data_IF_317129682321
#
_entry.id   IF_317129682321
#
_cell.length_a   1.000
_cell.length_b   1.000
_cell.length_c   1.000
_cell.angle_alpha   90.00
_cell.angle_beta   90.00
_cell.angle_gamma   90.00
#
_symmetry.space_group_name_H-M   'P 1'
#
loop_
_entity.id
_entity.type
_entity.pdbx_description
1 polymer ?
#
# COMPACT_ATOMS: atom_id res chain seq x y z
N UNK A 1 0.88 -24.02 -6.09
CA UNK A 1 0.96 -24.93 -5.64
C UNK A 1 2.27 -24.37 -4.73
N UNK A 2 3.11 -24.16 -5.31
CA UNK A 2 4.78 -23.47 -4.08
C UNK A 2 3.83 -22.39 -3.62
N UNK A 3 3.37 -21.23 -3.83
CA UNK A 3 2.52 -20.50 -3.18
C UNK A 3 1.57 -20.92 -2.02
N UNK A 4 0.81 -21.61 -2.24
CA UNK A 4 -0.18 -22.91 -1.23
C UNK A 4 1.14 -22.94 0.17
N UNK A 5 2.23 -23.67 -0.52
CA UNK A 5 3.23 -24.52 0.12
C UNK A 5 3.56 -23.59 1.35
N UNK A 6 4.00 -22.03 0.82
CA UNK A 6 4.91 -20.95 1.82
C UNK A 6 3.93 -20.27 2.68
N UNK A 7 2.10 -20.20 1.98
CA UNK A 7 1.37 -19.51 2.83
C UNK A 7 0.87 -20.80 3.73
N UNK A 8 0.35 -22.04 3.76
CA UNK A 8 0.58 -22.98 5.01
C UNK A 8 1.59 -22.90 5.85
N UNK A 9 2.67 -23.42 5.13
CA UNK A 9 3.86 -22.91 5.87
C UNK A 9 3.71 -21.78 6.91
N UNK A 10 3.84 -20.28 6.73
CA UNK A 10 3.29 -18.98 7.11
C UNK A 10 2.67 -19.37 8.58
N UNK A 11 0.81 -20.22 8.23
CA UNK A 11 -0.30 -20.33 8.83
C UNK A 11 0.05 -20.89 10.40
N UNK A 12 1.14 -22.21 9.65
CA UNK A 12 1.51 -22.97 10.76
C UNK A 12 2.67 -22.42 11.73
N UNK A 13 3.73 -21.79 11.15
CA UNK A 13 4.96 -20.75 12.07
C UNK A 13 4.13 -20.21 13.21
N UNK A 14 2.97 -18.86 12.35
CA UNK A 14 2.63 -18.25 13.06
C UNK A 14 1.88 -18.81 14.60
N UNK A 15 1.30 -19.82 14.14
CA UNK A 15 0.22 -20.60 15.02
C UNK A 15 1.13 -21.33 15.94
N UNK A 16 2.80 -21.55 15.77
CA UNK A 16 3.19 -22.49 17.13
C UNK A 16 3.86 -21.02 17.62
N UNK A 17 3.95 -19.94 17.35
CA UNK A 17 4.71 -19.02 18.06
C UNK A 17 3.70 -18.35 18.66
N UNK A 18 2.83 -18.26 18.50
CA UNK A 18 1.80 -17.34 19.33
C UNK A 18 0.80 -18.70 20.46
N UNK A 19 1.15 -19.74 20.01
CA UNK A 19 0.24 -20.62 20.88
C UNK A 19 1.52 -20.76 22.07
N UNK A 20 2.62 -20.36 21.81
CA UNK A 20 4.14 -20.44 22.45
C UNK A 20 3.94 -18.90 23.68
N UNK A 21 3.47 -17.96 23.28
CA UNK A 21 3.55 -16.90 23.73
C UNK A 21 2.27 -16.89 24.68
N UNK A 22 0.78 -17.09 24.00
CA UNK A 22 -0.72 -16.84 24.67
C UNK A 22 -0.81 -16.04 24.35
N UNK A 23 -2.28 -15.89 24.27
CA UNK A 23 -3.57 -14.74 23.96
C UNK A 23 -2.87 -13.56 24.44
N UNK A 24 -3.06 -12.72 25.41
CA UNK A 24 -2.47 -11.47 25.65
C UNK A 24 -1.46 -11.28 25.25
N UNK A 25 0.11 -11.81 25.13
CA UNK A 25 0.95 -11.48 23.96
C UNK A 25 0.65 -11.24 22.39
N UNK A 26 -0.64 -12.40 22.29
CA UNK A 26 -0.99 -12.00 20.55
C UNK A 26 -1.65 -11.19 20.50
N UNK A 27 -3.00 -10.70 21.40
CA UNK A 27 -3.89 -9.90 21.44
C UNK A 27 -2.98 -8.63 21.32
N UNK A 28 -2.09 -8.09 22.11
CA UNK A 28 -0.92 -6.94 22.37
C UNK A 28 -0.60 -6.59 20.38
N UNK A 29 0.19 -8.01 20.11
CA UNK A 29 0.51 -8.00 18.62
C UNK A 29 -0.26 -7.23 17.40
N UNK A 30 -1.41 -7.70 17.68
CA UNK A 30 -2.56 -7.81 16.73
C UNK A 30 -3.21 -5.96 16.63
N UNK A 31 -3.33 -5.82 18.27
CA UNK A 31 -3.33 -4.17 18.37
C UNK A 31 -2.30 -3.19 17.74
N UNK A 32 -1.19 -4.00 18.20
CA UNK A 32 0.28 -3.32 17.77
C UNK A 32 0.63 -3.24 16.37
N UNK A 33 0.37 -4.13 15.44
CA UNK A 33 -0.20 -4.07 14.01
C UNK A 33 -0.84 -3.03 13.31
N UNK A 34 -2.31 -3.30 14.03
CA UNK A 34 -2.94 -2.49 13.75
C UNK A 34 -2.91 -0.74 13.88
N UNK A 35 -2.30 -0.70 15.39
CA UNK A 35 -1.85 0.50 15.43
C UNK A 35 -0.61 1.66 14.67
N UNK A 36 0.21 0.13 14.56
CA UNK A 36 1.30 0.76 13.43
C UNK A 36 0.78 1.23 12.21
N UNK A 37 -0.45 0.31 11.12
CA UNK A 37 -1.21 0.83 10.19
C UNK A 37 -1.30 2.34 10.24
N UNK A 38 -1.99 2.44 11.56
CA UNK A 38 -2.94 3.57 12.08
C UNK A 38 -1.54 4.79 11.78
N UNK A 39 -1.15 4.55 12.30
CA UNK A 39 0.56 5.61 12.63
C UNK A 39 1.08 5.64 11.35
N UNK A 40 1.38 4.69 10.82
CA UNK A 40 2.25 4.46 9.76
C UNK A 40 1.10 5.58 8.51
N UNK A 41 -0.14 5.02 8.30
CA UNK A 41 -0.97 5.57 7.40
C UNK A 41 -1.09 7.90 7.30
N UNK A 42 -1.43 7.77 8.64
CA UNK A 42 -1.34 9.59 8.63
C UNK A 42 -0.36 10.31 8.88
N UNK A 43 0.98 9.32 9.21
CA UNK A 43 1.98 9.74 9.50
C UNK A 43 2.37 10.31 7.86
N UNK A 44 2.50 9.12 7.22
CA UNK A 44 3.06 8.86 5.55
C UNK A 44 2.30 10.26 4.64
N UNK A 45 0.45 10.49 4.78
CA UNK A 45 -0.02 11.05 4.30
C UNK A 45 0.32 12.67 4.58
N UNK A 46 0.89 12.86 5.61
CA UNK A 46 0.99 14.55 6.20
C UNK A 46 2.52 14.37 5.63
N UNK A 47 3.44 13.60 5.74
CA UNK A 47 4.74 13.86 5.53
C UNK A 47 4.68 14.01 3.67
N UNK A 48 3.94 12.93 3.34
CA UNK A 48 3.57 12.72 1.69
C UNK A 48 3.16 14.35 0.96
N UNK A 49 2.27 15.09 1.53
CA UNK A 49 1.90 16.12 1.07
C UNK A 49 2.83 17.37 1.01
N UNK A 50 3.59 17.64 2.56
CA UNK A 50 4.41 18.39 2.67
C UNK A 50 5.52 18.45 2.08
N UNK A 51 5.99 17.18 1.79
CA UNK A 51 7.33 16.92 0.34
C UNK A 51 6.40 17.91 -0.89
N UNK A 52 5.20 17.07 -1.22
CA UNK A 52 4.94 17.56 -2.65
C UNK A 52 4.76 19.26 -2.51
N UNK A 53 4.32 19.47 -1.87
CA UNK A 53 3.87 21.46 -1.85
C UNK A 53 5.04 21.98 -1.84
N UNK A 54 6.51 21.43 -0.78
CA UNK A 54 7.62 21.72 -0.61
C UNK A 54 8.32 21.82 -1.83
N UNK A 55 7.87 21.04 -2.35
CA UNK A 55 9.25 20.30 -3.34
C UNK A 55 8.83 20.24 -5.24
N UNK A 56 7.66 19.64 -5.32
CA UNK A 56 7.43 19.63 -6.39
C UNK A 56 5.93 20.32 -7.39
N UNK A 57 5.30 21.17 -6.08
CA UNK A 57 3.86 21.83 -6.95
C UNK A 57 4.75 22.84 -7.35
N UNK A 58 5.15 23.88 -7.17
CA UNK A 58 5.33 24.93 -7.85
C UNK A 58 6.71 24.43 -9.35
N UNK A 59 7.34 23.66 -8.92
CA UNK A 59 7.93 23.15 -10.17
C UNK A 59 7.05 22.73 -11.68
N UNK A 60 6.60 21.92 -10.69
CA UNK A 60 5.24 21.12 -11.73
C UNK A 60 4.34 21.96 -12.47
N UNK A 61 3.62 23.06 -11.68
CA UNK A 61 2.90 23.93 -12.12
C UNK A 61 3.72 25.02 -13.31
N UNK A 62 5.07 25.54 -12.93
CA UNK A 62 5.76 26.28 -13.98
C UNK A 62 5.89 26.04 -15.37
N UNK A 63 6.59 24.47 -15.14
CA UNK A 63 6.95 23.79 -16.33
C UNK A 63 5.63 22.97 -17.03
N UNK A 64 4.83 23.15 -16.44
CA UNK A 64 3.04 22.95 -17.44
C UNK A 64 2.73 24.15 -17.81
N UNK A 65 2.71 25.43 -17.32
CA UNK A 65 2.54 27.40 -18.01
C UNK A 65 3.46 27.21 -19.29
N UNK A 66 4.94 26.37 -18.74
CA UNK A 66 5.61 26.39 -20.33
C UNK A 66 5.28 25.47 -21.47
N UNK A 67 4.72 24.94 -21.12
CA UNK A 67 4.88 23.85 -21.79
C UNK A 67 3.44 24.04 -22.85
N UNK A 68 2.39 24.62 -22.16
CA UNK A 68 0.82 24.94 -22.32
C UNK A 68 1.45 25.78 -23.46
N UNK A 69 2.40 27.05 -22.87
CA UNK A 69 2.79 28.50 -23.41
C UNK A 69 3.34 27.99 -25.16
N UNK A 70 4.50 26.81 -25.33
CA UNK A 70 5.06 26.40 -26.48
C UNK A 70 4.34 25.48 -27.28
N UNK A 71 3.44 24.54 -26.69
CA UNK A 71 3.18 23.33 -27.32
C UNK A 71 1.37 23.31 -27.51
N UNK A 72 0.70 24.08 -26.57
CA UNK A 72 -0.57 24.19 -26.62
C UNK A 72 -1.24 23.13 -25.55
N UNK A 73 -2.23 23.62 -24.86
CA UNK A 73 -3.15 22.59 -23.64
C UNK A 73 -2.76 20.83 -24.17
N UNK A 74 -3.54 20.53 -24.88
CA UNK A 74 -3.81 19.24 -25.69
C UNK A 74 -1.92 18.54 -25.43
N UNK A 75 -1.32 19.38 -25.98
CA UNK A 75 0.07 18.88 -25.93
C UNK A 75 0.75 18.27 -24.83
N UNK A 76 0.79 19.77 -24.00
CA UNK A 76 1.74 19.60 -22.83
C UNK A 76 0.83 18.57 -22.18
N UNK A 77 -0.46 18.30 -21.47
CA UNK A 77 -1.46 16.95 -20.93
C UNK A 77 -0.53 15.54 -21.54
N UNK A 78 -0.69 15.36 -22.53
CA UNK A 78 -0.37 14.38 -22.97
C UNK A 78 1.32 13.94 -23.05
N UNK A 79 1.96 15.01 -23.09
CA UNK A 79 3.97 14.80 -22.85
C UNK A 79 4.15 14.65 -21.40
N UNK A 80 3.34 15.55 -20.52
CA UNK A 80 3.43 15.18 -18.86
C UNK A 80 3.07 14.19 -18.44
N UNK A 81 1.75 12.75 -18.90
CA UNK A 81 1.94 11.63 -18.61
C UNK A 81 2.49 10.77 -19.18
N UNK A 82 3.70 10.99 -20.83
CA UNK A 82 4.25 10.36 -21.14
C UNK A 82 5.90 10.50 -21.11
N UNK A 83 5.79 11.63 -19.87
CA UNK A 83 7.28 11.58 -19.45
C UNK A 83 7.30 10.81 -17.82
N UNK A 84 6.60 10.55 -17.57
CA UNK A 84 6.25 9.13 -16.10
C UNK A 84 7.26 8.15 -17.16
N UNK A 85 7.82 7.33 -16.09
CA UNK A 85 8.29 5.93 -16.30
C UNK A 85 7.65 4.77 -16.23
N UNK A 86 7.27 3.67 -16.97
CA UNK A 86 6.79 2.59 -17.53
C UNK A 86 6.41 2.18 -15.40
N UNK A 87 6.94 2.39 -15.18
CA UNK A 87 6.49 1.92 -13.65
C UNK A 87 5.51 2.87 -12.83
N UNK A 88 6.14 4.36 -12.89
CA UNK A 88 4.84 5.30 -12.30
C UNK A 88 3.71 5.36 -12.78
N UNK A 89 3.24 4.58 -13.87
CA UNK A 89 2.08 5.26 -15.14
C UNK A 89 1.67 3.41 -14.26
N UNK A 90 2.20 2.23 -14.65
CA UNK A 90 1.80 1.22 -13.87
C UNK A 90 1.59 0.77 -12.19
N UNK A 91 2.03 1.55 -11.43
CA UNK A 91 1.74 2.00 -10.29
C UNK A 91 -0.04 2.97 -10.33
N UNK A 92 0.12 3.95 -11.20
CA UNK A 92 -1.09 5.17 -11.15
C UNK A 92 -2.55 3.86 -11.77
N UNK A 93 -1.98 3.15 -12.61
CA UNK A 93 -3.24 2.21 -13.06
C UNK A 93 -3.82 1.17 -11.63
N UNK A 94 -2.80 0.74 -11.21
CA UNK A 94 -3.28 -0.19 -9.84
C UNK A 94 -3.62 0.97 -8.89
N UNK A 95 -2.89 1.73 -8.50
CA UNK A 95 -3.98 2.70 -7.13
C UNK A 95 -5.25 3.12 -7.93
N UNK A 96 -5.96 3.82 -9.30
CA UNK A 96 -6.87 3.82 -9.65
C UNK A 96 -8.03 2.95 -9.57
N UNK A 97 -7.36 1.83 -10.38
CA UNK A 97 -7.94 0.52 -10.06
C UNK A 97 -8.25 -0.18 -8.97
N UNK A 98 -7.90 0.21 -7.49
CA UNK A 98 -8.09 -0.03 -6.61
C UNK A 98 -9.27 0.93 -5.66
N UNK A 99 -9.46 2.13 -6.57
CA UNK A 99 -10.85 3.33 -6.41
C UNK A 99 -11.45 3.34 -7.46
N UNK A 100 -11.71 1.70 -8.21
CA UNK A 100 -13.05 2.10 -9.00
C UNK A 100 -12.55 3.02 -10.44
N UNK A 101 -11.56 3.85 -10.18
CA UNK A 101 -11.55 4.83 -11.33
C UNK A 101 -10.43 4.44 -12.62
N UNK A 102 -11.19 4.52 -13.76
CA UNK A 102 -9.97 3.91 -15.28
C UNK A 102 -9.20 4.85 -14.87
N UNK A 103 -8.20 4.86 -15.71
CA UNK A 103 -7.11 5.71 -16.15
C UNK A 103 -7.28 6.19 -17.43
N UNK A 104 -8.09 5.89 -18.23
CA UNK A 104 -8.78 6.09 -19.70
C UNK A 104 -9.25 7.49 -19.19
N UNK A 105 -9.89 8.01 -18.33
CA UNK A 105 -10.54 9.48 -17.94
C UNK A 105 -9.39 10.28 -18.01
N UNK A 106 -8.76 10.40 -17.76
CA UNK A 106 -7.39 11.30 -17.75
C UNK A 106 -6.56 11.41 -19.35
N UNK A 107 -7.14 10.71 -20.16
CA UNK A 107 -6.28 10.54 -21.58
C UNK A 107 -7.64 10.70 -22.79
N UNK A 108 -8.83 11.06 -22.35
CA UNK A 108 -9.94 11.25 -23.38
C UNK A 108 -10.57 13.09 -22.90
N UNK A 109 -10.52 13.41 -23.90
CA UNK A 109 -11.45 15.00 -24.04
C UNK A 109 -11.47 15.46 -22.98
N UNK A 110 -10.10 16.30 -22.25
CA UNK A 110 -10.00 17.24 -21.82
C UNK A 110 -10.80 18.68 -22.25
N UNK A 111 -11.61 18.81 -22.72
CA UNK A 111 -12.08 20.24 -23.48
C UNK A 111 -12.40 21.43 -22.23
N UNK A 112 -11.29 22.33 -22.42
CA UNK A 112 -11.29 23.22 -21.76
C UNK A 112 -11.14 24.64 -22.36
N UNK A 113 -12.77 25.47 -22.69
CA UNK A 113 -13.02 26.18 -23.30
C UNK A 113 -12.37 27.32 -22.35
N UNK A 114 -11.67 28.15 -23.33
CA UNK A 114 -10.89 29.75 -23.18
C UNK A 114 -10.75 29.61 -21.88
N UNK A 115 -9.69 28.89 -21.44
CA UNK A 115 -9.02 29.85 -20.51
C UNK A 115 -7.26 29.87 -20.30
N UNK A 116 -6.72 30.70 -19.45
CA UNK A 116 -5.22 31.27 -19.45
C UNK A 116 -4.23 29.95 -19.06
N UNK A 117 -3.16 29.90 -19.83
CA UNK A 117 -2.17 28.90 -19.53
C UNK A 117 -2.26 28.97 -18.30
N UNK A 118 -2.11 29.94 -16.94
CA UNK A 118 -2.40 29.51 -15.29
C UNK A 118 -3.74 28.88 -14.82
N UNK A 119 -4.60 28.88 -15.48
CA UNK A 119 -5.47 28.31 -15.13
C UNK A 119 -5.26 27.03 -15.63
N UNK A 120 -5.53 27.00 -16.13
CA UNK A 120 -5.25 25.00 -16.75
C UNK A 120 -4.08 24.30 -16.28
N UNK A 121 -3.16 24.90 -16.24
CA UNK A 121 -1.78 24.31 -15.00
C UNK A 121 -2.35 23.90 -13.66
N UNK A 122 -3.35 24.99 -13.16
CA UNK A 122 -3.25 24.38 -11.82
C UNK A 122 -4.65 23.78 -11.96
N UNK A 123 -5.45 23.36 -13.10
CA UNK A 123 -6.38 22.39 -12.71
C UNK A 123 -5.88 20.58 -13.14
N UNK A 124 -4.92 21.26 -14.30
CA UNK A 124 -4.19 20.20 -14.71
C UNK A 124 -3.06 19.00 -12.73
N UNK A 125 -2.64 20.26 -12.63
CA UNK A 125 -1.92 20.20 -11.20
C UNK A 125 -2.34 19.42 -10.34
N UNK A 126 -3.76 19.85 -10.11
CA UNK A 126 -5.19 19.33 -9.08
C UNK A 126 -5.16 18.21 -9.37
N UNK A 127 -4.99 17.33 -10.63
CA UNK A 127 -5.60 16.05 -11.37
C UNK A 127 -4.38 15.34 -10.77
N UNK A 128 -2.98 15.98 -11.04
CA UNK A 128 -1.83 14.71 -10.84
C UNK A 128 -1.41 14.63 -9.19
N UNK A 129 -1.71 15.50 -8.49
CA UNK A 129 -1.60 15.88 -6.89
C UNK A 129 -1.99 14.78 -6.25
N UNK A 130 -2.87 14.04 -6.36
CA UNK A 130 -3.44 12.78 -5.78
C UNK A 130 -2.42 11.81 -5.99
N UNK A 131 -1.89 11.31 -7.63
CA UNK A 131 -1.29 10.58 -7.92
C UNK A 131 0.24 10.67 -7.19
N UNK A 132 0.87 11.58 -7.44
CA UNK A 132 2.33 12.00 -6.85
C UNK A 132 1.97 12.13 -5.44
N UNK A 133 1.16 12.44 -4.49
CA UNK A 133 1.34 12.37 -3.10
C UNK A 133 0.74 10.84 -2.64
N UNK A 134 0.27 10.03 -3.37
CA UNK A 134 0.00 8.87 -2.89
C UNK A 134 1.22 8.05 -3.55
N UNK A 135 2.06 8.39 -4.07
CA UNK A 135 3.22 7.67 -4.72
C UNK A 135 3.67 7.66 -3.64
N UNK A 136 4.58 9.70 -3.14
CA UNK A 136 5.35 9.30 -2.05
C UNK A 136 4.90 9.03 -0.55
N UNK A 137 3.13 8.81 -0.52
CA UNK A 137 2.37 8.43 1.11
C UNK A 137 3.11 6.83 0.61
N UNK A 138 2.98 6.25 -0.27
CA UNK A 138 3.65 4.58 -0.40
C UNK A 138 4.82 4.40 -0.20
N UNK A 139 5.75 5.32 -0.61
CA UNK A 139 7.31 4.91 -0.04
C UNK A 139 7.11 5.13 1.16
N UNK A 140 7.04 6.43 1.65
CA UNK A 140 7.27 7.21 3.16
C UNK A 140 6.25 5.96 4.25
N UNK A 141 5.41 5.68 3.96
CA UNK A 141 4.60 4.89 4.53
C UNK A 141 5.26 3.24 4.61
N UNK A 142 5.78 3.02 3.74
CA UNK A 142 6.59 1.34 3.99
C UNK A 142 7.69 1.56 4.53
N UNK A 143 8.66 2.91 4.75
CA UNK A 143 9.79 3.25 5.54
C UNK A 143 9.05 3.71 7.29
N UNK A 144 7.77 4.24 7.35
CA UNK A 144 7.67 4.61 8.74
C UNK A 144 7.25 3.37 9.09
N UNK A 145 6.67 2.52 8.39
CA UNK A 145 5.99 1.18 8.75
C UNK A 145 7.11 0.12 9.75
N UNK A 146 7.45 -0.06 8.65
CA UNK A 146 8.69 -0.88 9.56
C UNK A 146 9.62 0.14 10.85
N UNK A 147 9.73 1.52 10.46
CA UNK A 147 10.54 1.98 12.24
C UNK A 147 9.17 2.22 13.24
N UNK A 148 7.67 2.13 12.85
CA UNK A 148 6.87 2.25 14.08
C UNK A 148 6.45 0.71 14.49
N UNK A 149 6.39 -0.45 13.45
CA UNK A 149 6.43 -1.66 14.04
C UNK A 149 7.49 -1.91 14.87
N UNK A 150 9.20 -1.42 14.88
CA UNK A 150 9.80 -2.04 15.24
C UNK A 150 9.62 -1.42 16.74
N UNK A 151 9.25 0.14 17.13
CA UNK A 151 9.62 0.93 18.39
C UNK A 151 7.94 0.16 19.11
N UNK A 152 6.82 0.16 18.29
CA UNK A 152 5.84 -0.59 19.04
C UNK A 152 5.85 -2.52 19.56
N UNK A 153 6.18 -2.62 18.64
CA UNK A 153 7.16 -4.28 18.94
C UNK A 153 8.05 -3.94 20.40
N UNK A 154 8.90 -2.93 20.38
CA UNK A 154 9.63 -3.17 21.51
C UNK A 154 8.95 -2.94 22.63
N UNK A 155 7.82 -1.63 22.33
CA UNK A 155 6.61 -1.19 23.93
C UNK A 155 6.16 -2.56 24.05
N UNK A 156 5.13 -3.38 22.95
CA UNK A 156 4.75 -4.47 23.39
C UNK A 156 5.67 -5.56 23.85
N UNK A 157 6.97 -5.65 23.82
CA UNK A 157 7.92 -6.71 24.69
C UNK A 157 7.78 -6.60 25.98
N UNK A 158 8.01 -4.70 26.41
CA UNK A 158 7.98 -4.75 27.81
C UNK A 158 6.74 -4.68 28.22
N UNK A 159 5.57 -4.51 27.85
CA UNK A 159 4.43 -4.22 28.44
C UNK A 159 4.19 -6.03 28.46
N UNK A 160 4.53 -6.89 27.98
CA UNK A 160 4.20 -8.49 28.17
C UNK A 160 4.88 -9.05 29.12
N UNK A 161 6.05 -8.28 29.66
CA UNK A 161 6.79 -8.72 30.85
C UNK A 161 6.13 -8.03 32.05
N UNK A 162 5.28 -7.10 32.05
CA UNK A 162 4.53 -6.35 33.16
C UNK A 162 3.26 -7.01 33.67
N UNK A 163 2.61 -7.85 32.12
CA UNK A 163 0.81 -8.46 32.04
C UNK A 163 1.48 -10.01 32.47
N UNK A 164 1.67 -10.29 33.47
CA UNK A 164 2.09 -11.64 33.54
C UNK A 164 0.36 -12.22 34.00
N UNK A 165 -0.61 -12.27 33.01
CA UNK A 165 -1.93 -12.77 33.50
C UNK A 165 -1.98 -14.33 33.93
N UNK A 166 -2.17 -14.54 35.55
CA UNK A 166 -2.39 -16.00 35.49
C UNK A 166 -3.96 -16.57 35.23
N UNK A 167 -3.21 -16.83 33.62
CA UNK A 167 -4.40 -17.84 32.98
C UNK A 167 -4.01 -19.50 33.13
N UNK A 168 -4.98 -20.20 32.73
CA UNK A 168 -4.55 -21.65 32.91
C UNK A 168 -3.58 -22.07 31.58
N UNK A 169 -2.70 -22.23 31.95
CA UNK A 169 -1.67 -22.44 30.67
C UNK A 169 -1.97 -22.93 29.24
N UNK A 170 -3.20 -24.12 29.31
CA UNK A 170 -3.17 -24.42 28.22
C UNK A 170 -4.07 -23.85 27.56
N UNK A 171 -5.02 -23.04 28.24
CA UNK A 171 -5.89 -22.68 27.54
C UNK A 171 -5.61 -20.90 26.84
N UNK A 172 -4.49 -20.39 27.81
CA UNK A 172 -3.47 -18.99 27.44
C UNK A 172 -3.06 -19.43 26.20
N UNK A 173 -2.18 -20.80 25.85
CA UNK A 173 -1.83 -21.36 24.99
C UNK A 173 -2.68 -21.71 23.82
N UNK A 174 -3.79 -21.99 23.84
CA UNK A 174 -4.38 -22.87 22.74
C UNK A 174 -5.36 -21.29 22.17
N UNK A 175 -5.58 -20.30 22.82
CA UNK A 175 -6.15 -18.99 22.46
C UNK A 175 -4.96 -18.43 21.81
N UNK A 176 -4.00 -18.48 22.28
CA UNK A 176 -3.18 -17.78 21.36
C UNK A 176 -2.78 -18.22 20.25
N UNK A 177 -2.56 -19.65 19.89
CA UNK A 177 -2.85 -20.01 18.54
C UNK A 177 -3.71 -19.83 17.50
N UNK A 178 -4.88 -19.99 18.13
CA UNK A 178 -6.62 -19.38 17.54
C UNK A 178 -5.99 -17.78 17.02
N UNK A 179 -5.90 -17.26 17.54
CA UNK A 179 -5.40 -15.70 17.38
C UNK A 179 -4.57 -15.48 16.87
N UNK A 180 -3.37 -16.30 16.52
CA UNK A 180 -2.30 -16.19 15.79
C UNK A 180 -2.20 -16.76 13.88
N UNK A 181 -3.46 -17.59 14.25
CA UNK A 181 -4.20 -18.09 12.76
C UNK A 181 -4.66 -16.75 12.05
N UNK A 182 -5.55 -15.92 12.79
CA UNK A 182 -6.36 -14.66 12.73
C UNK A 182 -5.19 -13.40 12.11
N UNK A 183 -3.76 -13.36 12.90
CA UNK A 183 -2.85 -12.75 12.54
C UNK A 183 -2.16 -13.38 11.23
N UNK A 184 -1.99 -14.50 11.20
CA UNK A 184 -1.43 -15.02 9.93
C UNK A 184 -2.35 -14.92 8.59
N UNK A 185 -3.90 -14.94 9.13
CA UNK A 185 -4.83 -14.54 7.84
C UNK A 185 -4.87 -12.95 7.26
N UNK A 186 -4.73 -11.85 7.90
CA UNK A 186 -4.27 -11.02 8.00
C UNK A 186 -3.19 -10.63 7.22
N UNK A 187 -1.70 -11.10 7.84
CA UNK A 187 -0.18 -10.90 7.03
C UNK A 187 -0.53 -11.49 5.85
N UNK A 188 -1.48 -12.78 5.51
CA UNK A 188 -0.87 -13.23 4.31
C UNK A 188 -1.93 -12.55 2.94
N UNK A 189 -3.31 -11.65 3.40
CA UNK A 189 -3.98 -11.30 2.55
C UNK A 189 -3.08 -10.15 1.89
N UNK A 190 -2.47 -9.24 2.87
CA UNK A 190 -1.29 -8.30 2.43
C UNK A 190 -0.64 -9.01 1.53
N UNK A 191 0.42 -9.80 2.14
CA UNK A 191 1.31 -10.16 1.09
C UNK A 191 0.97 -10.57 0.04
N UNK A 192 -0.03 -11.53 -0.03
CA UNK A 192 -0.65 -12.25 -1.42
C UNK A 192 -1.13 -10.64 -2.45
N UNK A 193 -1.97 -9.83 -1.84
CA UNK A 193 -2.13 -8.82 -2.67
C UNK A 193 -1.03 -8.06 -2.64
N UNK A 194 -0.22 -7.37 -2.55
CA UNK A 194 0.97 -6.76 -3.14
C UNK A 194 1.62 -7.47 -3.64
N UNK A 195 1.98 -8.85 -3.68
CA UNK A 195 2.87 -9.97 -4.35
C UNK A 195 1.78 -9.88 -5.91
N UNK A 196 0.77 -10.10 -6.14
CA UNK A 196 -0.34 -10.11 -7.11
C UNK A 196 -0.47 -8.70 -7.75
N UNK A 197 -0.47 -7.20 -7.26
CA UNK A 197 -0.31 -6.14 -7.82
C UNK A 197 0.87 -6.09 -8.04
N UNK A 198 2.37 -6.09 -8.21
CA UNK A 198 3.73 -6.92 -8.29
C UNK A 198 3.65 -7.45 -9.35
N UNK A 199 3.29 -8.32 -9.61
CA UNK A 199 3.08 -9.45 -10.61
C UNK A 199 1.96 -9.11 -11.88
N UNK A 200 0.95 -8.52 -12.01
CA UNK A 200 0.28 -8.11 -12.74
C UNK A 200 0.63 -7.00 -13.57
N UNK A 201 1.81 -5.78 -12.51
CA UNK A 201 2.74 -5.31 -13.40
C UNK A 201 3.81 -5.13 -14.27
N UNK A 202 4.39 -6.50 -13.77
CA UNK A 202 5.64 -7.03 -13.85
C UNK A 202 5.51 -7.96 -15.31
N UNK A 203 4.45 -9.26 -15.03
CA UNK A 203 4.47 -10.57 -15.62
C UNK A 203 2.94 -11.11 -15.47
N UNK A 204 1.85 -10.00 -15.94
CA UNK A 204 0.71 -10.97 -15.77
C UNK A 204 0.26 -12.47 -15.63
N UNK A 205 0.97 -13.22 -16.69
CA UNK A 205 1.05 -14.24 -17.40
C UNK A 205 1.74 -15.70 -16.07
N UNK A 206 2.64 -14.65 -15.07
CA UNK A 206 2.91 -15.60 -13.57
C UNK A 206 1.48 -15.86 -12.79
N UNK A 207 0.75 -14.86 -13.04
CA UNK A 207 -0.37 -15.33 -12.30
C UNK A 207 -1.29 -16.35 -12.16
N UNK A 208 -1.40 -16.76 -13.56
CA UNK A 208 -1.92 -18.12 -13.88
C UNK A 208 -1.14 -18.95 -14.44
N UNK A 209 0.09 -19.02 -13.34
CA UNK A 209 0.88 -20.14 -13.71
C UNK A 209 0.69 -21.40 -12.76
N UNK A 210 0.47 -22.25 -12.84
CA UNK A 210 0.33 -23.51 -11.75
C UNK A 210 1.39 -23.18 -10.20
N UNK A 211 2.31 -22.60 -10.62
CA UNK A 211 3.39 -22.33 -9.35
C UNK A 211 2.73 -21.22 -8.19
N UNK A 212 2.00 -20.41 -8.79
CA UNK A 212 1.32 -19.12 -7.99
C UNK A 212 -0.30 -19.95 -7.93
N UNK A 213 -0.88 -19.88 -8.81
CA UNK A 213 -2.48 -20.66 -8.66
C UNK A 213 -2.79 -21.12 -8.11
N UNK A 214 -2.60 -21.81 -6.84
CA UNK A 214 -3.32 -22.47 -5.84
C UNK A 214 -4.25 -21.85 -5.24
N UNK A 215 -5.49 -23.14 -4.76
CA UNK A 215 -6.43 -22.76 -4.28
C UNK A 215 -6.11 -21.57 -3.47
N UNK A 216 -5.23 -21.50 -2.39
CA UNK A 216 -5.39 -20.86 -1.04
C UNK A 216 -4.97 -19.20 -1.74
N UNK A 217 -3.91 -19.98 -2.30
CA UNK A 217 -3.34 -18.26 -3.02
C UNK A 217 -4.54 -17.29 -3.22
N UNK A 218 -5.25 -18.23 -4.17
CA UNK A 218 -6.32 -17.84 -4.60
C UNK A 218 -7.46 -17.29 -4.10
N UNK A 219 -7.90 -17.84 -2.66
CA UNK A 219 -8.59 -17.05 -1.62
C UNK A 219 -8.29 -15.80 -0.99
N UNK A 220 -6.57 -15.77 -1.19
CA UNK A 220 -6.39 -14.64 -0.52
C UNK A 220 -6.02 -13.29 -1.33
N UNK A 221 -6.37 -13.47 -2.79
CA UNK A 221 -6.47 -12.63 -3.77
C UNK A 221 -7.34 -12.09 -3.93
N UNK A 222 -7.35 -10.87 -4.30
CA UNK A 222 -8.35 -9.46 -4.17
C UNK A 222 -8.40 -9.38 -6.24
N UNK A 223 -7.71 -10.00 -6.74
CA UNK A 223 -7.02 -9.45 -7.80
C UNK A 223 -6.88 -10.50 -8.99
N UNK A 224 -7.97 -11.83 -8.46
CA UNK A 224 -7.67 -13.20 -9.49
C UNK A 224 -10.04 -12.96 -9.29
#
# INVERSE_FOLDING_TARGET
>A
MIADIIIIAIFVLLFMIDFKRGIAITILNIAGVALTGFLAYHISAFLASWVYTAFVQQTLITNLQQMIDTQGINAAIANSFSALPDWAMGMMGFFLSLFGTDASIYTNDFQIPNQTATTVSVSVEQLIQPIITGFFQMVIGAVISIVVFILIKLLVNKLAKVFKIPVVKQVNQLLGGVFGLAEAAILVFFVVNIYSGVLELSNPEMLNSPMISGAVFKFFSVAV
#
